data_IF_736957955582
#
_entry.id   IF_736957955582
#
_cell.length_a   1.000
_cell.length_b   1.000
_cell.length_c   1.000
_cell.angle_alpha   90.00
_cell.angle_beta   90.00
_cell.angle_gamma   90.00
#
_symmetry.space_group_name_H-M   'P 1'
#
loop_
_entity.id
_entity.type
_entity.pdbx_description
1 polymer ?
#
# COMPACT_ATOMS: atom_id res chain seq x y z
N UNK A 1 -19.98 -15.07 14.01
CA UNK A 1 -20.41 -15.16 13.10
C UNK A 1 -19.15 -15.71 11.79
N UNK A 2 -19.50 -16.45 11.14
CA UNK A 2 -18.65 -16.93 9.83
C UNK A 2 -18.30 -15.75 8.92
N UNK A 3 -17.17 -15.00 8.67
CA UNK A 3 -16.49 -13.82 8.21
C UNK A 3 -15.57 -14.40 7.17
N UNK A 4 -15.82 -14.26 5.52
CA UNK A 4 -14.72 -14.39 4.71
C UNK A 4 -13.91 -13.01 4.91
N UNK A 5 -12.73 -12.93 4.33
CA UNK A 5 -11.87 -11.32 4.01
C UNK A 5 -11.39 -12.16 2.80
N UNK A 6 -11.52 -11.34 1.85
CA UNK A 6 -11.04 -11.21 0.26
C UNK A 6 -9.70 -10.89 0.35
N UNK A 7 -8.64 -11.08 -0.08
CA UNK A 7 -7.10 -11.04 -0.02
C UNK A 7 -6.37 -10.75 1.24
N UNK A 8 -5.33 -11.17 1.21
CA UNK A 8 -4.46 -11.23 2.51
C UNK A 8 -3.32 -10.17 2.22
N UNK A 9 -3.20 -8.89 1.76
CA UNK A 9 -2.50 -7.84 1.84
C UNK A 9 -2.60 -7.20 3.38
N UNK A 10 -1.87 -6.46 3.94
CA UNK A 10 -2.10 -6.27 4.78
C UNK A 10 -3.04 -5.76 5.70
N UNK A 11 -4.00 -5.06 4.40
CA UNK A 11 -5.46 -4.30 4.42
C UNK A 11 -6.13 -5.50 5.16
N UNK A 12 -6.04 -6.66 4.22
CA UNK A 12 -6.85 -8.17 4.78
C UNK A 12 -6.40 -8.85 5.66
N UNK A 13 -5.18 -8.85 6.23
CA UNK A 13 -4.86 -9.52 7.16
C UNK A 13 -4.93 -8.82 8.79
N UNK A 14 -5.01 -7.27 8.77
CA UNK A 14 -5.17 -6.68 9.70
C UNK A 14 -6.85 -6.52 10.04
N UNK A 15 -7.85 -6.94 9.05
CA UNK A 15 -8.81 -6.88 8.92
C UNK A 15 -9.17 -7.80 9.65
N UNK A 16 -8.54 -9.46 9.47
CA UNK A 16 -8.92 -10.89 9.67
C UNK A 16 -8.38 -10.74 10.99
N UNK A 17 -7.78 -10.02 11.55
CA UNK A 17 -7.09 -9.82 13.03
C UNK A 17 -7.95 -8.88 13.85
N UNK A 18 -9.34 -8.33 13.34
CA UNK A 18 -9.58 -6.82 14.64
C UNK A 18 -11.37 -8.13 14.24
N UNK A 19 -11.22 -8.50 13.34
CA UNK A 19 -12.43 -9.71 13.61
C UNK A 19 -12.28 -10.80 14.40
N UNK A 20 -11.16 -11.74 13.86
CA UNK A 20 -10.75 -12.70 15.22
C UNK A 20 -11.19 -12.40 16.61
N UNK A 21 -10.49 -10.96 16.67
CA UNK A 21 -10.43 -10.38 17.97
C UNK A 21 -12.06 -9.66 18.72
N UNK A 22 -12.84 -9.81 18.44
CA UNK A 22 -14.54 -9.51 18.05
C UNK A 22 -15.13 -10.88 18.42
N UNK A 23 -14.15 -12.06 18.31
CA UNK A 23 -14.96 -13.31 18.27
C UNK A 23 -15.24 -14.26 17.10
N UNK A 24 -15.56 -13.40 15.73
CA UNK A 24 -15.85 -13.84 14.78
C UNK A 24 -15.32 -15.12 14.15
N UNK A 25 -15.56 -16.05 13.79
CA UNK A 25 -14.83 -17.60 12.83
C UNK A 25 -14.59 -16.51 11.25
N UNK A 26 -12.64 -16.67 10.79
CA UNK A 26 -12.70 -15.97 10.02
C UNK A 26 -11.79 -17.02 9.42
N UNK A 27 -12.16 -16.91 7.91
CA UNK A 27 -11.27 -17.46 7.02
C UNK A 27 -11.01 -16.20 6.10
N UNK A 28 -9.79 -16.41 5.81
CA UNK A 28 -8.63 -15.67 4.30
C UNK A 28 -8.83 -16.44 3.36
N UNK A 29 -9.14 -15.96 1.94
CA UNK A 29 -9.05 -16.40 0.72
C UNK A 29 -8.58 -15.18 0.34
N UNK A 30 -7.04 -16.03 -0.36
CA UNK A 30 -5.82 -15.67 -0.84
C UNK A 30 -4.81 -16.05 -1.78
N UNK A 31 -5.18 -15.32 -3.72
CA UNK A 31 -4.59 -16.00 -4.48
C UNK A 31 -3.45 -16.52 -4.79
N UNK A 32 -2.18 -15.92 -4.01
CA UNK A 32 -0.98 -15.86 -3.91
C UNK A 32 -0.46 -17.57 -2.58
N UNK A 33 0.62 -17.66 -2.82
CA UNK A 33 0.82 -18.62 -1.69
C UNK A 33 1.24 -18.30 -0.19
N UNK A 34 0.99 -16.73 -0.46
CA UNK A 34 1.37 -16.03 0.70
C UNK A 34 1.02 -14.91 1.35
N UNK A 35 1.16 -14.20 2.44
CA UNK A 35 -0.05 -12.81 2.69
C UNK A 35 1.47 -12.20 2.33
N UNK A 36 0.88 -10.87 1.84
CA UNK A 36 1.69 -9.67 1.61
C UNK A 36 2.47 -9.83 0.02
N UNK A 37 1.77 -10.72 -0.99
CA UNK A 37 2.45 -10.96 -1.78
C UNK A 37 2.51 -10.27 -3.04
N UNK A 38 2.04 -8.76 -3.17
CA UNK A 38 1.15 -7.90 -4.22
C UNK A 38 1.97 -6.48 -3.83
N UNK A 39 0.58 -5.78 -3.40
CA UNK A 39 1.24 -4.86 -3.39
C UNK A 39 1.47 -4.01 -1.80
N UNK A 40 1.84 -5.32 -0.47
CA UNK A 40 2.01 -5.37 0.25
C UNK A 40 3.57 -5.23 -0.01
N UNK A 41 4.01 -6.11 -0.90
CA UNK A 41 5.56 -6.71 -0.68
C UNK A 41 6.55 -5.84 -0.70
N UNK A 42 6.59 -4.50 -1.35
CA UNK A 42 7.71 -3.51 -1.38
C UNK A 42 7.15 -2.70 -1.91
N UNK A 43 6.19 -2.07 -0.64
CA UNK A 43 6.23 -0.68 -0.96
C UNK A 43 7.06 0.55 -0.15
N UNK A 44 6.92 1.47 -0.06
CA UNK A 44 8.37 2.25 0.53
C UNK A 44 8.18 2.40 1.94
N UNK A 45 7.21 1.85 3.10
CA UNK A 45 7.19 1.53 4.23
C UNK A 45 7.07 2.94 5.13
N UNK A 46 6.66 3.70 4.32
CA UNK A 46 6.63 4.83 5.13
C UNK A 46 5.13 5.22 5.68
N UNK A 47 5.50 5.47 7.01
CA UNK A 47 4.08 5.29 8.40
C UNK A 47 3.92 7.71 8.23
N UNK A 48 3.70 8.00 7.64
CA UNK A 48 3.67 9.47 7.32
C UNK A 48 1.95 9.81 7.85
N UNK A 49 1.77 10.38 8.64
CA UNK A 49 -0.19 10.44 8.54
C UNK A 49 -0.07 11.96 8.08
N UNK A 50 0.95 13.40 8.15
CA UNK A 50 0.89 14.24 7.56
C UNK A 50 1.75 14.57 5.75
N UNK A 51 1.61 12.96 5.17
CA UNK A 51 1.68 12.88 4.17
C UNK A 51 0.60 11.91 3.13
N UNK A 52 -0.22 11.39 3.77
CA UNK A 52 -1.34 10.64 3.77
C UNK A 52 -2.64 12.13 3.20
N UNK A 53 -2.07 12.13 1.77
CA UNK A 53 -2.80 13.21 1.07
C UNK A 53 -3.56 12.69 -0.34
N UNK A 54 -4.91 13.77 -1.09
CA UNK A 54 -5.21 12.97 -2.01
C UNK A 54 -4.61 13.44 -3.16
N UNK A 55 -4.47 12.90 -4.05
CA UNK A 55 -3.93 13.20 -5.44
C UNK A 55 -4.64 14.08 -5.87
N UNK A 56 -6.01 14.37 -5.80
CA UNK A 56 -6.77 15.23 -6.55
C UNK A 56 -6.49 16.82 -5.23
N UNK A 57 -5.26 17.02 -6.17
CA UNK A 57 -5.70 18.49 -5.03
C UNK A 57 -5.95 19.93 -6.08
N UNK A 58 -5.89 21.12 -6.08
CA UNK A 58 -5.78 22.02 -7.07
C UNK A 58 -4.45 22.16 -7.70
N UNK A 59 -4.99 22.63 -8.50
CA UNK A 59 -3.58 23.25 -10.10
C UNK A 59 -3.09 22.00 -10.30
N UNK A 60 -3.43 20.37 -9.86
CA UNK A 60 -2.50 19.05 -9.87
C UNK A 60 -2.55 18.64 -11.44
N UNK A 61 -3.75 19.10 -12.14
CA UNK A 61 -3.77 19.01 -13.81
C UNK A 61 -3.23 19.71 -14.55
N UNK A 62 -2.84 21.00 -13.98
CA UNK A 62 -1.70 21.64 -14.78
C UNK A 62 -0.64 20.77 -14.65
N UNK A 63 -0.07 20.42 -13.48
CA UNK A 63 1.47 20.28 -13.37
C UNK A 63 1.68 18.65 -13.88
N UNK A 64 0.77 18.04 -13.70
CA UNK A 64 0.66 16.67 -14.51
C UNK A 64 0.98 17.02 -16.13
N UNK A 65 0.34 17.68 -16.27
CA UNK A 65 0.49 18.21 -18.25
C UNK A 65 2.40 18.64 -18.31
N UNK A 66 2.68 19.17 -17.47
CA UNK A 66 3.84 19.95 -17.31
C UNK A 66 4.87 19.48 -17.05
N UNK A 67 5.02 17.91 -16.79
CA UNK A 67 5.91 17.14 -16.20
C UNK A 67 5.66 15.40 -16.83
N UNK A 68 4.52 15.59 -17.67
CA UNK A 68 4.64 14.27 -18.50
C UNK A 68 5.51 13.79 -19.31
N UNK A 69 6.11 14.52 -19.99
CA UNK A 69 7.24 14.03 -20.85
C UNK A 69 8.89 14.19 -20.46
N UNK A 70 9.12 14.48 -18.68
CA UNK A 70 9.88 14.35 -18.32
C UNK A 70 10.87 13.36 -18.35
N UNK A 71 11.99 12.73 -18.62
CA UNK A 71 12.79 11.66 -18.27
C UNK A 71 12.51 11.23 -17.06
N UNK A 72 12.45 11.89 -15.89
CA UNK A 72 12.53 11.61 -14.71
C UNK A 72 10.95 12.22 -14.00
N UNK A 73 10.14 12.08 -15.12
CA UNK A 73 8.86 12.57 -14.43
C UNK A 73 8.34 11.77 -13.47
N UNK A 74 7.70 12.14 -11.99
CA UNK A 74 7.34 11.30 -10.83
C UNK A 74 5.80 10.75 -11.19
N UNK A 75 5.18 11.27 -12.03
CA UNK A 75 3.85 10.94 -13.06
C UNK A 75 4.00 10.38 -14.40
N UNK A 76 3.70 9.04 -14.75
CA UNK A 76 3.76 8.81 -16.36
C UNK A 76 2.54 7.56 -16.64
N UNK A 77 2.10 8.34 -17.99
CA UNK A 77 1.19 7.66 -18.70
C UNK A 77 1.56 6.76 -19.93
N UNK A 78 1.03 5.29 -18.75
CA UNK A 78 1.57 4.30 -20.16
C UNK A 78 0.69 3.59 -20.89
N UNK A 79 -0.92 3.83 -20.84
CA UNK A 79 -2.29 3.52 -21.83
C UNK A 79 -3.36 4.46 -21.39
N UNK A 80 -4.59 4.71 -22.54
CA UNK A 80 -5.23 5.04 -21.78
C UNK A 80 -6.41 4.25 -22.29
N UNK A 81 -7.57 3.49 -21.29
CA UNK A 81 -8.29 2.94 -21.93
C UNK A 81 -10.12 3.73 -21.48
N UNK A 82 -10.80 3.05 -21.72
CA UNK A 82 -12.07 3.87 -20.74
C UNK A 82 -11.60 3.65 -19.22
N UNK A 83 -11.79 2.33 -18.70
CA UNK A 83 -11.92 3.23 -17.35
C UNK A 83 -10.84 4.05 -16.73
N UNK A 84 -9.44 3.92 -17.15
CA UNK A 84 -8.46 5.27 -17.02
C UNK A 84 -8.68 6.61 -17.41
N UNK A 85 -9.92 6.69 -18.48
CA UNK A 85 -10.40 7.95 -18.49
C UNK A 85 -11.39 8.59 -17.86
N UNK A 86 -12.25 7.39 -17.71
CA UNK A 86 -13.48 7.72 -17.03
C UNK A 86 -12.66 7.81 -15.19
N UNK A 87 -11.87 7.43 -15.17
CA UNK A 87 -10.89 7.98 -13.71
C UNK A 87 -10.59 9.40 -13.91
N UNK A 88 -9.93 9.61 -14.84
CA UNK A 88 -9.49 10.77 -15.02
C UNK A 88 -10.51 12.08 -15.13
N UNK A 89 -11.38 11.90 -15.21
CA UNK A 89 -12.57 12.88 -15.30
C UNK A 89 -13.48 13.21 -14.29
N UNK A 90 -13.15 11.97 -13.24
CA UNK A 90 -13.11 11.89 -11.93
C UNK A 90 -12.68 12.35 -11.21
N UNK A 91 -11.09 12.06 -11.04
CA UNK A 91 -10.20 12.80 -10.37
C UNK A 91 -9.98 14.14 -10.72
N UNK A 92 -10.46 15.23 -12.25
CA UNK A 92 -10.42 15.95 -12.33
C UNK A 92 -11.62 16.73 -11.84
N UNK A 93 -12.80 16.40 -11.38
CA UNK A 93 -13.73 16.82 -10.60
C UNK A 93 -13.43 16.90 -9.34
N UNK A 94 -12.55 16.31 -8.70
CA UNK A 94 -12.18 16.25 -7.64
C UNK A 94 -10.85 17.09 -7.42
N UNK A 95 -10.28 17.74 -8.07
CA UNK A 95 -9.49 18.69 -8.13
C UNK A 95 -9.81 20.16 -7.49
N UNK A 96 -11.03 20.43 -6.97
CA UNK A 96 -11.33 21.54 -6.20
C UNK A 96 -10.73 21.36 -4.75
N UNK A 97 -10.88 22.63 -4.25
CA UNK A 97 -9.93 23.66 -2.62
C UNK A 97 -10.99 22.41 -1.84
N UNK A 98 -12.45 22.62 -1.79
CA UNK A 98 -13.26 22.06 -0.82
C UNK A 98 -12.94 20.50 -0.98
N UNK A 99 -13.44 19.97 -1.89
CA UNK A 99 -13.00 18.64 -2.19
C UNK A 99 -11.70 17.92 -1.58
N UNK A 100 -10.38 18.68 -2.20
CA UNK A 100 -9.46 17.87 -1.07
C UNK A 100 -9.07 18.72 0.01
N UNK A 101 -9.79 19.97 0.63
CA UNK A 101 -9.95 19.89 1.91
C UNK A 101 -10.42 18.73 2.75
N UNK A 102 -12.23 18.49 2.60
CA UNK A 102 -12.54 17.26 2.86
C UNK A 102 -12.17 16.27 2.74
N UNK A 103 -11.33 16.04 1.69
CA UNK A 103 -10.88 14.33 1.71
C UNK A 103 -9.62 14.20 2.69
N UNK A 104 -8.52 15.55 2.31
CA UNK A 104 -7.68 15.44 3.53
C UNK A 104 -7.98 14.95 4.70
N UNK A 105 -8.97 16.30 5.20
CA UNK A 105 -8.85 15.52 6.80
C UNK A 105 -9.62 14.22 7.06
N UNK A 106 -10.74 13.56 6.22
CA UNK A 106 -10.86 12.37 6.04
C UNK A 106 -9.81 11.24 6.24
N UNK A 107 -9.08 11.47 5.06
CA UNK A 107 -7.63 10.69 5.46
C UNK A 107 -6.59 10.87 6.30
N UNK A 108 -6.23 12.33 7.06
CA UNK A 108 -5.22 12.50 8.36
C UNK A 108 -5.96 11.62 9.46
N UNK A 109 -7.25 12.37 9.30
CA UNK A 109 -8.09 11.18 10.81
C UNK A 109 -8.24 9.70 10.95
N UNK A 110 -7.94 9.57 9.24
CA UNK A 110 -7.59 7.39 9.59
C UNK A 110 -6.10 7.36 9.65
N UNK A 111 -5.41 7.98 9.16
CA UNK A 111 -3.71 7.86 9.13
C UNK A 111 -3.50 7.85 10.67
N UNK A 112 -4.33 8.84 11.55
CA UNK A 112 -3.82 9.17 13.01
C UNK A 112 -3.77 8.23 13.83
N UNK A 113 -5.54 7.87 13.64
CA UNK A 113 -5.96 6.45 14.41
C UNK A 113 -5.42 5.08 14.20
N UNK A 114 -5.25 4.78 12.44
CA UNK A 114 -4.30 4.11 12.24
C UNK A 114 -3.15 3.81 12.75
N UNK A 115 -2.51 4.83 12.72
CA UNK A 115 -1.01 5.18 13.01
C UNK A 115 -1.26 4.72 14.88
N UNK A 116 -1.80 5.01 15.71
CA UNK A 116 -2.36 4.44 17.07
C UNK A 116 -2.54 3.24 18.09
N UNK A 117 -3.59 2.43 16.60
CA UNK A 117 -3.81 0.75 16.97
C UNK A 117 -2.81 0.62 15.83
N UNK A 118 -1.86 1.30 15.22
CA UNK A 118 -0.75 0.48 14.81
C UNK A 118 0.58 0.02 15.70
N UNK A 119 0.50 0.96 16.26
CA UNK A 119 1.70 0.70 17.88
C UNK A 119 0.78 0.53 18.99
N UNK A 120 -0.17 0.47 19.15
CA UNK A 120 -0.88 -0.48 20.40
C UNK A 120 -0.86 -2.00 19.92
N UNK A 121 -1.27 -2.55 19.09
CA UNK A 121 -0.70 -3.38 18.58
C UNK A 121 0.42 -3.97 18.39
N UNK A 122 1.41 -3.25 17.36
CA UNK A 122 2.74 -3.43 17.70
C UNK A 122 3.61 -4.00 19.43
N UNK A 123 3.29 -2.98 20.32
CA UNK A 123 3.33 -3.10 22.19
C UNK A 123 2.53 -4.43 22.26
N UNK A 124 1.36 -4.79 22.05
CA UNK A 124 0.55 -5.87 22.36
C UNK A 124 1.42 -7.36 21.97
N UNK A 125 1.39 -7.29 21.00
CA UNK A 125 1.86 -8.42 20.42
C UNK A 125 3.77 -8.57 20.44
N UNK A 126 4.34 -7.96 20.65
CA UNK A 126 5.72 -7.58 20.56
C UNK A 126 6.31 -7.83 19.44
N UNK A 127 5.58 -7.14 18.25
CA UNK A 127 5.76 -7.07 16.88
C UNK A 127 6.81 -6.10 16.46
N UNK A 128 8.24 -6.77 15.88
CA UNK A 128 9.38 -6.42 15.14
C UNK A 128 9.22 -6.20 13.54
N UNK A 129 9.05 -5.45 13.20
CA UNK A 129 9.08 -5.29 11.77
C UNK A 129 10.70 -4.24 10.91
N UNK A 130 11.32 -4.36 11.97
CA UNK A 130 12.45 -3.22 11.35
C UNK A 130 11.95 -1.79 10.50
N UNK A 131 11.17 -0.97 12.02
CA UNK A 131 11.10 0.16 12.57
C UNK A 131 11.75 1.09 12.11
N UNK A 132 11.70 2.20 11.94
CA UNK A 132 12.77 3.45 12.54
C UNK A 132 11.60 4.64 12.73
N UNK A 133 12.49 5.20 13.45
CA UNK A 133 11.92 6.92 13.82
C UNK A 133 12.47 7.88 13.23
N UNK A 134 11.63 8.56 12.95
CA UNK A 134 11.65 10.16 12.31
C UNK A 134 11.98 9.95 10.65
N UNK A 135 11.40 11.15 9.57
CA UNK A 135 11.14 10.79 8.62
C UNK A 135 11.82 12.25 8.29
N UNK A 136 12.58 12.81 6.61
CA UNK A 136 13.08 13.72 6.51
C UNK A 136 12.96 14.14 4.96
N UNK A 137 11.82 14.51 4.74
CA UNK A 137 12.06 15.50 3.20
C UNK A 137 12.78 16.41 2.67
N UNK A 138 13.23 15.97 1.62
CA UNK A 138 14.79 16.57 1.05
C UNK A 138 14.00 17.89 0.08
N UNK A 139 14.36 18.75 0.43
CA UNK A 139 14.21 19.93 -0.95
C UNK A 139 15.86 20.36 -1.16
N UNK A 140 15.92 20.10 -2.59
CA UNK A 140 16.85 20.19 -3.53
C UNK A 140 17.04 22.09 -3.82
N UNK A 141 16.26 23.06 -4.09
CA UNK A 141 16.50 24.08 -4.38
C UNK A 141 15.40 24.93 -3.75
N UNK A 142 15.10 26.24 -3.76
CA UNK A 142 14.33 27.25 -3.57
C UNK A 142 12.90 26.56 -4.29
N UNK A 143 12.76 26.20 -5.44
CA UNK A 143 11.66 26.02 -6.51
C UNK A 143 10.79 24.95 -5.27
N UNK A 144 11.84 23.70 -5.07
CA UNK A 144 10.85 22.91 -4.55
C UNK A 144 10.70 23.40 -2.89
N UNK A 145 10.88 24.50 -2.08
CA UNK A 145 10.61 24.63 -0.77
C UNK A 145 9.32 25.38 -1.47
N UNK A 146 9.17 25.97 -1.98
CA UNK A 146 8.06 27.45 -2.62
C UNK A 146 7.04 26.38 -3.06
N UNK A 147 7.27 24.95 -3.89
CA UNK A 147 5.99 23.91 -3.78
C UNK A 147 5.96 23.04 -2.50
N UNK A 148 6.87 23.29 -1.54
CA UNK A 148 6.42 22.57 0.03
C UNK A 148 5.50 23.43 0.77
N UNK A 149 5.98 24.75 0.42
CA UNK A 149 4.86 25.62 1.82
C UNK A 149 3.20 25.78 1.80
N UNK A 150 2.50 25.51 0.42
CA UNK A 150 1.21 24.93 1.32
C UNK A 150 1.29 23.46 2.07
N UNK A 151 2.34 22.81 1.93
CA UNK A 151 2.02 21.29 2.39
C UNK A 151 2.64 21.86 4.22
N UNK A 152 3.39 22.64 4.15
CA UNK A 152 4.57 23.05 5.88
C UNK A 152 2.65 23.95 6.44
N UNK A 153 1.72 24.70 5.66
CA UNK A 153 0.65 25.46 6.57
C UNK A 153 0.05 24.43 6.93
N UNK A 154 -0.39 23.70 6.25
CA UNK A 154 -1.34 22.25 6.43
C UNK A 154 -0.80 21.34 7.52
N UNK A 155 0.60 21.04 7.78
CA UNK A 155 0.80 20.22 8.81
C UNK A 155 0.40 21.26 10.24
N UNK A 156 0.70 22.77 10.04
CA UNK A 156 0.97 23.63 11.14
C UNK A 156 -0.70 23.48 11.23
N UNK A 157 -1.73 23.81 10.64
CA UNK A 157 -3.02 23.89 11.11
C UNK A 157 -3.55 22.33 11.40
N UNK A 158 -3.11 21.42 11.01
CA UNK A 158 -3.24 20.09 12.04
C UNK A 158 -2.50 19.71 12.99
N UNK A 159 -2.01 20.73 13.82
CA UNK A 159 -1.03 19.80 14.77
C UNK A 159 0.04 18.80 14.59
N UNK A 160 0.41 18.86 13.54
CA UNK A 160 1.55 17.47 12.74
C UNK A 160 2.89 18.43 13.48
N UNK A 161 3.40 17.47 14.33
CA UNK A 161 4.75 18.33 14.48
C UNK A 161 6.13 18.17 13.49
N UNK A 162 6.20 19.23 12.90
CA UNK A 162 7.72 19.31 12.21
C UNK A 162 8.24 19.96 12.28
N UNK A 163 9.88 20.39 11.45
CA UNK A 163 10.52 21.44 11.29
C UNK A 163 10.95 21.37 10.32
N UNK A 164 11.56 23.02 9.25
CA UNK A 164 11.66 23.73 8.53
C UNK A 164 13.46 23.49 8.60
N UNK A 165 14.59 22.71 7.98
CA UNK A 165 15.93 22.78 8.57
C UNK A 165 16.75 22.72 7.78
N UNK A 166 17.73 23.52 7.47
CA UNK A 166 18.90 24.06 6.66
C UNK A 166 20.00 22.74 6.43
N UNK A 167 20.47 22.68 5.55
CA UNK A 167 21.37 21.63 4.66
C UNK A 167 22.22 20.82 6.26
N UNK A 168 22.50 21.52 6.76
CA UNK A 168 23.41 21.00 7.85
C UNK A 168 22.93 20.31 8.97
N UNK A 169 21.67 20.68 9.36
CA UNK A 169 21.09 19.90 9.93
C UNK A 169 20.14 18.63 9.79
N UNK A 170 19.81 18.70 8.18
CA UNK A 170 19.37 17.61 7.68
C UNK A 170 20.57 16.63 7.48
N UNK A 171 22.33 17.14 7.44
CA UNK A 171 23.12 16.35 7.39
C UNK A 171 23.30 15.14 9.06
N UNK A 172 22.58 16.33 9.96
CA UNK A 172 23.06 15.51 11.51
C UNK A 172 22.43 14.43 11.62
N UNK A 173 20.68 15.01 11.30
CA UNK A 173 19.54 13.82 11.14
C UNK A 173 19.68 12.57 10.69
N UNK A 174 20.71 12.90 8.87
CA UNK A 174 20.47 11.71 8.34
C UNK A 174 22.49 11.73 7.57
N UNK A 175 23.34 11.27 8.68
CA UNK A 175 24.77 11.49 8.30
C UNK A 175 25.00 11.31 7.16
N UNK A 176 24.53 9.99 6.61
CA UNK A 176 25.12 9.41 5.17
C UNK A 176 24.19 10.16 3.98
N UNK A 177 24.05 10.91 4.28
CA UNK A 177 23.96 11.72 2.80
C UNK A 177 25.03 12.65 2.24
N UNK A 178 25.19 12.06 0.91
CA UNK A 178 25.96 12.79 0.01
C UNK A 178 26.00 14.44 0.40
N UNK A 179 27.10 14.56 0.72
CA UNK A 179 27.96 16.14 0.91
C UNK A 179 27.50 16.45 -0.15
N UNK A 180 28.11 16.20 -1.58
CA UNK A 180 27.69 17.00 -3.12
C UNK A 180 26.02 17.07 -3.37
N UNK A 181 25.97 16.47 -3.04
CA UNK A 181 24.20 16.65 -3.56
C UNK A 181 23.71 18.06 -3.47
N UNK A 182 22.96 18.49 -4.11
CA UNK A 182 22.37 19.74 -3.61
C UNK A 182 21.48 19.47 -2.36
N UNK A 183 21.51 20.48 -1.71
CA UNK A 183 20.29 19.94 -0.49
C UNK A 183 20.29 21.68 -0.20
N UNK A 184 19.22 22.24 -0.31
CA UNK A 184 18.60 23.39 0.56
C UNK A 184 18.37 23.49 1.80
N UNK A 185 17.23 22.65 1.78
CA UNK A 185 16.77 22.61 3.69
C UNK A 185 15.83 21.08 3.29
N UNK A 186 15.64 20.76 4.40
CA UNK A 186 14.31 19.46 4.90
C UNK A 186 13.44 19.98 5.55
N UNK A 187 12.20 18.95 5.70
CA UNK A 187 11.33 19.21 6.39
C UNK A 187 11.41 17.84 7.33
N UNK A 188 11.27 17.97 8.69
CA UNK A 188 11.95 16.88 9.28
C UNK A 188 10.33 16.91 10.08
N UNK A 189 9.90 15.36 10.27
CA UNK A 189 8.99 14.95 10.92
C UNK A 189 8.89 13.96 12.29
N UNK A 190 9.43 14.17 13.47
CA UNK A 190 10.53 13.16 14.48
C UNK A 190 9.15 12.27 14.61
N UNK A 191 7.94 12.26 14.24
CA UNK A 191 6.51 11.47 14.66
C UNK A 191 6.37 10.33 13.69
N UNK A 192 6.92 10.69 12.69
CA UNK A 192 6.54 9.75 11.53
C UNK A 192 7.50 8.94 11.44
N UNK A 193 7.88 7.63 10.93
CA UNK A 193 8.50 6.72 10.76
C UNK A 193 7.93 5.47 9.55
N UNK A 194 8.97 4.50 9.23
CA UNK A 194 8.86 3.83 8.64
C UNK A 194 9.39 2.42 9.58
N UNK A 195 8.71 1.16 8.20
CA UNK A 195 8.07 -0.18 9.09
C UNK A 195 8.14 -1.09 8.12
N UNK A 196 8.79 -2.03 7.65
CA UNK A 196 8.45 -3.27 7.00
C UNK A 196 7.25 -3.45 6.74
N UNK A 197 6.22 -3.17 6.06
CA UNK A 197 5.09 -3.80 5.86
C UNK A 197 4.69 -5.16 5.62
N UNK A 198 5.71 -5.82 4.93
CA UNK A 198 5.25 -7.31 4.69
C UNK A 198 5.89 -7.94 5.76
N UNK A 199 6.83 -7.63 6.55
CA UNK A 199 7.21 -8.61 7.71
C UNK A 199 6.02 -8.09 8.50
N UNK A 200 5.70 -6.77 8.85
CA UNK A 200 4.15 -6.46 9.80
C UNK A 200 2.95 -7.56 9.35
N UNK A 201 3.00 -7.91 8.15
CA UNK A 201 2.05 -8.32 7.47
C UNK A 201 2.06 -9.75 8.03
N UNK A 202 3.51 -10.51 8.00
CA UNK A 202 3.67 -11.81 8.24
C UNK A 202 3.80 -11.54 9.50
N UNK A 203 4.16 -11.28 10.53
CA UNK A 203 3.59 -11.39 11.75
C UNK A 203 2.79 -11.18 12.29
N UNK A 204 1.49 -10.42 12.20
CA UNK A 204 0.81 -10.09 12.36
C UNK A 204 -0.38 -11.32 11.83
N UNK A 205 -0.11 -12.18 10.45
CA UNK A 205 -0.71 -13.08 10.20
C UNK A 205 -0.43 -14.47 11.25
N UNK A 206 0.66 -14.70 11.82
CA UNK A 206 0.83 -15.68 12.64
C UNK A 206 0.01 -15.97 14.05
N UNK A 207 -0.08 -14.08 14.36
CA UNK A 207 -1.38 -14.05 15.41
C UNK A 207 -2.35 -14.29 15.27
N UNK A 208 -3.09 -13.78 14.39
CA UNK A 208 -4.00 -14.12 13.71
C UNK A 208 -4.39 -15.68 13.76
N UNK A 209 -3.69 -16.31 12.85
CA UNK A 209 -3.29 -18.20 12.70
C UNK A 209 -3.59 -18.49 14.38
N UNK A 210 -2.72 -18.38 14.98
CA UNK A 210 -2.58 -18.54 16.65
C UNK A 210 -4.30 -18.11 17.21
N UNK A 211 -5.12 -17.16 17.07
CA UNK A 211 -6.11 -16.79 16.86
C UNK A 211 -7.56 -17.68 16.51
N UNK A 212 -7.03 -18.25 16.04
CA UNK A 212 -8.07 -18.99 14.72
C UNK A 212 -8.20 -18.93 13.83
N UNK A 213 -7.82 -17.58 13.09
CA UNK A 213 -8.01 -17.32 11.68
C UNK A 213 -7.96 -18.37 10.76
N UNK A 214 -8.22 -18.21 9.77
CA UNK A 214 -8.01 -19.94 8.41
C UNK A 214 -7.41 -19.27 7.40
N UNK A 215 -6.36 -19.01 6.83
CA UNK A 215 -6.09 -18.54 5.22
C UNK A 215 -5.93 -19.81 4.55
N UNK A 216 -6.36 -19.36 3.67
CA UNK A 216 -6.46 -20.31 2.55
C UNK A 216 -6.09 -19.57 1.33
N UNK A 217 -4.76 -20.34 0.90
CA UNK A 217 -3.48 -19.56 -0.09
C UNK A 217 -4.20 -20.51 -1.39
N UNK A 218 -3.26 -20.02 -2.30
CA UNK A 218 -3.71 -20.12 -3.67
C UNK A 218 -5.08 -20.69 -3.82
N UNK A 219 -6.22 -19.74 -3.68
CA UNK A 219 -7.18 -19.20 -3.50
C UNK A 219 -7.85 -18.08 -4.00
N UNK A 220 -8.06 -17.78 -5.69
CA UNK A 220 -8.35 -16.80 -6.18
C UNK A 220 -10.26 -17.21 -6.09
N UNK A 221 -10.70 -16.05 -5.47
CA UNK A 221 -12.24 -15.60 -5.38
C UNK A 221 -12.32 -15.12 -6.62
N UNK A 222 -13.06 -15.92 -7.48
CA UNK A 222 -14.25 -15.45 -9.33
C UNK A 222 -15.20 -14.53 -8.94
N UNK A 223 -16.24 -15.02 -8.17
CA UNK A 223 -17.42 -14.26 -8.22
C UNK A 223 -17.54 -14.39 -6.66
N UNK A 224 -18.79 -13.70 -5.97
CA UNK A 224 -19.23 -13.59 -4.89
C UNK A 224 -20.86 -13.22 -4.98
N UNK A 225 -21.40 -13.50 -4.20
CA UNK A 225 -23.00 -13.63 -4.68
C UNK A 225 -23.19 -13.14 -2.72
N UNK A 226 -24.45 -12.02 -2.97
CA UNK A 226 -24.96 -11.22 -1.96
C UNK A 226 -26.17 -11.87 -1.71
N UNK A 227 -26.48 -11.56 0.00
CA UNK A 227 -27.74 -12.15 0.49
C UNK A 227 -27.54 -12.55 1.63
N UNK A 228 -28.42 -12.99 2.41
CA UNK A 228 -28.24 -12.51 3.81
C UNK A 228 -27.20 -13.59 4.55
N UNK A 229 -26.78 -14.46 3.55
CA UNK A 229 -25.75 -15.55 3.88
C UNK A 229 -24.66 -15.46 2.47
N UNK A 230 -23.92 -14.26 2.36
CA UNK A 230 -23.25 -14.25 1.20
C UNK A 230 -22.35 -15.55 0.73
N UNK A 231 -22.27 -15.72 -0.23
CA UNK A 231 -21.27 -16.78 -1.16
C UNK A 231 -20.10 -16.43 -1.51
N UNK A 232 -18.81 -16.97 -1.08
CA UNK A 232 -17.86 -16.90 -1.84
C UNK A 232 -17.26 -18.22 -2.93
N UNK A 233 -17.37 -17.32 -4.48
CA UNK A 233 -16.88 -18.79 -5.23
C UNK A 233 -15.45 -18.63 -5.59
N UNK A 234 -14.48 -19.65 -5.36
CA UNK A 234 -12.96 -19.56 -5.38
C UNK A 234 -12.64 -21.17 -6.08
N UNK A 235 -11.64 -20.61 -6.95
CA UNK A 235 -10.87 -21.50 -7.52
C UNK A 235 -9.38 -21.78 -6.72
N UNK A 236 -9.68 -22.94 -6.12
CA UNK A 236 -8.08 -23.70 -6.00
C UNK A 236 -7.15 -24.13 -6.75
N UNK A 237 -6.26 -23.31 -6.77
CA UNK A 237 -4.60 -23.53 -7.96
C UNK A 237 -3.50 -24.28 -7.07
N UNK A 238 -3.27 -25.50 -6.88
CA UNK A 238 -2.17 -25.86 -6.39
C UNK A 238 -0.59 -25.36 -7.04
N UNK A 239 0.23 -25.18 -5.79
CA UNK A 239 1.51 -24.63 -6.44
C UNK A 239 1.83 -24.98 -7.52
N UNK A 240 2.72 -24.67 -8.41
CA UNK A 240 3.08 -25.11 -9.54
C UNK A 240 4.54 -26.12 -9.45
N UNK A 241 4.98 -26.32 -8.24
CA UNK A 241 6.11 -26.74 -7.55
C UNK A 241 5.84 -27.72 -7.25
N UNK A 242 4.25 -28.20 -6.52
CA UNK A 242 3.65 -29.20 -6.37
C UNK A 242 3.48 -29.99 -7.59
N UNK A 243 3.21 -29.77 -8.45
CA UNK A 243 2.68 -30.23 -9.45
C UNK A 243 3.73 -30.96 -10.62
N UNK A 244 4.38 -30.23 -10.32
CA UNK A 244 5.99 -30.97 -11.00
C UNK A 244 7.02 -31.99 -10.49
N UNK A 245 6.74 -31.55 -8.82
CA UNK A 245 6.89 -33.06 -8.08
C UNK A 245 6.46 -34.14 -8.40
N UNK A 246 4.71 -33.84 -7.93
CA UNK A 246 3.91 -34.73 -8.51
C UNK A 246 3.92 -35.56 -9.99
N UNK A 247 4.40 -34.76 -10.94
CA UNK A 247 4.65 -35.40 -12.26
C UNK A 247 6.14 -36.37 -12.19
N UNK A 248 6.84 -35.64 -11.53
CA UNK A 248 8.49 -36.60 -11.35
C UNK A 248 8.22 -37.80 -10.52
N UNK A 249 7.56 -37.77 -9.62
CA UNK A 249 7.16 -38.85 -8.88
C UNK A 249 6.13 -39.99 -9.70
N UNK A 250 5.94 -39.28 -10.65
CA UNK A 250 4.87 -40.43 -10.90
C UNK A 250 5.38 -40.86 -12.67
N UNK A 251 6.66 -40.15 -13.29
CA UNK A 251 6.87 -40.45 -14.17
C UNK A 251 8.18 -41.63 -13.88
N UNK A 252 8.56 -41.69 -12.07
CA UNK A 252 9.67 -42.46 -11.70
C UNK A 252 8.81 -44.08 -11.19
N UNK A 253 7.52 -43.44 -11.11
CA UNK A 253 6.68 -45.02 -10.89
C UNK A 253 5.97 -45.61 -12.33
N UNK A 254 6.38 -45.44 -13.41
CA UNK A 254 6.27 -46.09 -15.16
C UNK A 254 4.96 -45.70 -14.85
N UNK A 255 4.32 -44.78 -14.42
CA UNK A 255 2.72 -44.15 -15.25
C UNK A 255 3.11 -43.31 -15.85
N UNK A 256 3.20 -43.33 -17.15
CA UNK A 256 2.41 -42.41 -18.24
C UNK A 256 2.41 -41.18 -18.11
N UNK A 257 2.77 -39.71 -18.62
CA UNK A 257 2.79 -38.56 -18.14
C UNK A 257 1.25 -38.20 -17.94
N UNK A 258 1.31 -37.56 -17.02
CA UNK A 258 -0.43 -37.02 -16.62
C UNK A 258 -0.64 -36.03 -17.84
N UNK A 259 -1.35 -36.23 -18.88
CA UNK A 259 -1.75 -35.23 -19.94
C UNK A 259 -2.80 -34.33 -19.14
N UNK A 260 -3.45 -34.83 -17.95
CA UNK A 260 -4.79 -34.00 -17.52
C UNK A 260 -4.31 -32.85 -16.16
N UNK A 261 -3.94 -31.54 -16.64
CA UNK A 261 -4.24 -30.86 -15.71
C UNK A 261 -5.12 -30.79 -15.05
N UNK A 262 -5.26 -30.96 -13.88
CA UNK A 262 -6.45 -31.57 -12.47
C UNK A 262 -7.07 -30.34 -12.77
N UNK A 263 -8.48 -30.60 -12.89
CA UNK A 263 -9.63 -29.82 -13.42
C UNK A 263 -9.27 -28.82 -11.94
N UNK A 264 -9.30 -27.43 -12.35
CA UNK A 264 -9.74 -26.43 -10.96
C UNK A 264 -10.54 -26.49 -10.64
N UNK A 265 -10.44 -26.93 -9.40
CA UNK A 265 -11.38 -27.38 -8.33
C UNK A 265 -12.18 -25.69 -7.92
N UNK A 266 -13.36 -25.76 -8.59
CA UNK A 266 -14.19 -24.77 -8.24
C UNK A 266 -15.40 -25.08 -7.02
N UNK A 267 -15.12 -23.99 -5.76
CA UNK A 267 -15.69 -24.34 -4.33
C UNK A 267 -16.44 -23.14 -4.63
N UNK A 268 -17.72 -23.01 -3.63
CA UNK A 268 -18.49 -21.98 -3.35
C UNK A 268 -19.04 -23.01 -1.57
N UNK A 269 -18.85 -21.56 -0.84
CA UNK A 269 -19.14 -21.26 0.15
C UNK A 269 -19.58 -20.23 1.34
N UNK A 270 -20.76 -20.66 2.26
CA UNK A 270 -21.77 -19.61 2.59
C UNK A 270 -20.72 -19.09 3.80
N UNK A 271 -21.30 -17.85 3.61
CA UNK A 271 -20.76 -16.66 5.53
C UNK A 271 -21.88 -15.99 5.78
N UNK A 272 -21.43 -15.84 7.07
CA UNK A 272 -22.49 -14.54 7.61
C UNK A 272 -21.88 -13.02 6.90
N UNK A 273 -20.70 -12.67 6.70
CA UNK A 273 -20.74 -11.88 6.25
C UNK A 273 -19.05 -12.12 5.24
N UNK A 274 -19.15 -11.24 4.24
CA UNK A 274 -17.90 -10.94 3.14
C UNK A 274 -16.89 -9.50 2.96
N UNK A 275 -15.90 -9.03 3.25
CA UNK A 275 -15.08 -8.20 3.23
C UNK A 275 -14.25 -8.27 2.17
N UNK A 276 -14.56 -7.68 1.20
CA UNK A 276 -13.57 -7.88 0.54
C UNK A 276 -12.03 -6.44 0.52
N UNK A 277 -11.28 -7.37 0.61
CA UNK A 277 -9.92 -6.41 0.86
C UNK A 277 -9.21 -6.62 -0.66
N UNK A 278 -9.54 -7.15 -1.68
CA UNK A 278 -8.83 -7.37 -2.64
C UNK A 278 -8.15 -6.17 -3.99
N UNK A 279 -7.93 -5.07 -3.32
CA UNK A 279 -7.30 -4.21 -3.80
C UNK A 279 -8.07 -4.22 -5.49
N UNK A 280 -7.04 -4.17 -6.55
CA UNK A 280 -7.51 -3.52 -7.61
C UNK A 280 -8.61 -4.54 -7.85
N UNK A 281 -8.27 -6.46 -7.66
CA UNK A 281 -9.20 -6.98 -7.85
C UNK A 281 -10.91 -6.65 -7.44
N UNK A 282 -10.79 -5.55 -6.41
CA UNK A 282 -11.97 -5.45 -5.83
C UNK A 282 -13.58 -5.10 -6.95
N UNK A 283 -13.09 -4.10 -7.77
CA UNK A 283 -13.58 -3.36 -8.76
C UNK A 283 -14.47 -5.01 -9.79
N UNK A 284 -13.34 -5.61 -9.49
CA UNK A 284 -14.12 -6.85 -10.75
C UNK A 284 -14.89 -7.91 -9.68
N UNK A 285 -15.05 -7.96 -8.69
CA UNK A 285 -15.89 -9.03 -7.86
C UNK A 285 -16.92 -8.47 -7.80
N UNK A 286 -16.99 -6.95 -7.61
CA UNK A 286 -18.13 -5.80 -6.62
C UNK A 286 -19.22 -5.80 -7.94
N UNK A 287 -18.57 -5.35 -9.17
CA UNK A 287 -19.40 -4.83 -10.45
C UNK A 287 -20.62 -5.80 -10.85
N UNK A 288 -20.68 -7.50 -10.61
CA UNK A 288 -21.69 -7.90 -10.99
C UNK A 288 -22.93 -7.75 -9.44
N UNK A 289 -22.20 -7.07 -8.65
CA UNK A 289 -23.43 -6.33 -7.48
C UNK A 289 -23.98 -5.49 -7.94
N UNK A 290 -23.57 -5.25 -8.74
CA UNK A 290 -23.82 -3.32 -8.96
C UNK A 290 -23.38 -2.30 -8.59
N UNK A 291 -22.26 -3.18 -7.60
CA UNK A 291 -21.16 -2.02 -6.90
C UNK A 291 -19.95 -1.49 -7.27
N UNK A 292 -19.84 -0.18 -8.30
CA UNK A 292 -19.78 0.22 -8.85
C UNK A 292 -18.25 1.04 -8.14
N UNK A 293 -17.29 0.50 -7.94
CA UNK A 293 -15.78 1.38 -7.67
C UNK A 293 -15.11 1.97 -9.06
N UNK A 294 -14.69 2.99 -8.51
CA UNK A 294 -14.29 3.87 -10.13
C UNK A 294 -12.28 3.51 -9.41
N UNK A 295 -12.36 2.80 -9.30
CA UNK A 295 -10.94 2.08 -9.06
C UNK A 295 -9.62 1.65 -10.23
N UNK A 296 -8.76 2.54 -10.31
CA UNK A 296 -7.97 1.90 -11.59
C UNK A 296 -6.10 1.67 -10.21
N UNK A 297 -5.72 0.59 -11.53
CA UNK A 297 -4.60 0.30 -11.13
C UNK A 297 -3.57 1.86 -11.40
N UNK A 298 -2.79 2.28 -10.56
CA UNK A 298 -1.47 3.07 -10.60
C UNK A 298 -0.06 2.22 -9.85
N UNK A 299 0.68 1.62 -10.97
CA UNK A 299 1.77 1.22 -10.52
C UNK A 299 3.10 2.28 -9.68
N UNK A 300 3.81 1.39 -9.41
CA UNK A 300 4.64 1.91 -8.19
C UNK A 300 5.65 0.77 -8.62
N UNK A 301 7.01 1.69 -8.25
CA UNK A 301 8.04 0.36 -8.28
C UNK A 301 9.30 0.64 -7.17
N UNK A 302 9.74 -0.44 -6.54
CA UNK A 302 11.08 -0.13 -5.82
C UNK A 302 11.81 -0.95 -6.20
N UNK A 303 12.93 -0.52 -5.75
CA UNK A 303 14.61 -1.46 -5.37
C UNK A 303 14.76 -1.64 -3.89
N UNK A 304 15.09 -2.95 -4.05
CA UNK A 304 15.47 -3.22 -2.64
C UNK A 304 16.85 -4.25 -2.90
N UNK A 305 17.79 -3.28 -1.61
CA UNK A 305 19.22 -4.37 -2.16
C UNK A 305 19.94 -4.64 -0.20
N UNK A 306 20.67 -5.31 -0.13
CA UNK A 306 21.40 -5.70 1.13
C UNK A 306 22.59 -4.14 1.24
N UNK A 307 22.41 -3.42 2.00
CA UNK A 307 23.73 -2.41 2.20
C UNK A 307 24.84 -2.58 2.32
N UNK A 308 25.69 -2.22 1.80
CA UNK A 308 27.03 -2.52 2.02
C UNK A 308 27.41 -1.76 3.75
N UNK A 309 28.42 -3.22 4.09
CA UNK A 309 29.34 -2.70 5.22
C UNK A 309 30.69 -2.25 5.34
N UNK A 310 31.05 -0.63 5.15
CA UNK A 310 32.07 -0.35 5.30
C UNK A 310 32.39 0.24 6.67
N UNK A 311 33.63 -0.72 7.27
CA UNK A 311 33.74 0.29 8.81
C UNK A 311 34.04 1.60 9.10
N UNK A 312 35.07 1.82 7.93
CA UNK A 312 35.26 3.21 7.89
C UNK A 312 34.09 4.11 7.81
N UNK A 313 32.80 4.15 7.34
CA UNK A 313 31.56 4.47 7.46
C UNK A 313 30.49 3.89 7.44
N UNK A 314 30.36 3.97 9.31
CA UNK A 314 29.09 2.92 10.04
C UNK A 314 28.03 3.80 9.87
N UNK A 315 27.37 4.72 9.04
CA UNK A 315 26.33 5.66 8.77
C UNK A 315 26.17 5.68 7.31
N UNK A 316 26.78 4.72 6.80
CA UNK A 316 26.18 4.33 5.31
C UNK A 316 25.17 4.10 4.87
N UNK A 317 24.35 4.87 4.28
CA UNK A 317 22.61 4.72 4.24
C UNK A 317 21.81 5.69 5.03
N UNK A 318 20.81 5.79 4.80
CA UNK A 318 19.66 6.42 5.87
C UNK A 318 19.19 5.32 7.19
N UNK A 319 19.44 6.07 7.87
CA UNK A 319 19.43 5.93 9.71
C UNK A 319 17.57 5.60 9.69
N UNK A 320 17.02 6.24 8.59
CA UNK A 320 15.22 5.99 8.97
C UNK A 320 14.79 6.01 7.45
N UNK A 321 14.25 6.94 7.19
CA UNK A 321 13.54 6.94 5.50
C UNK A 321 14.04 8.57 5.35
N UNK A 322 13.94 8.85 4.41
CA UNK A 322 14.40 9.82 3.75
C UNK A 322 13.34 10.16 2.55
N UNK A 323 12.80 11.47 1.63
CA UNK A 323 11.76 11.55 0.66
C UNK A 323 12.89 12.23 -0.17
N UNK A 324 13.19 12.27 -1.34
CA UNK A 324 13.70 13.05 -2.46
C UNK A 324 12.15 14.37 -2.80
N UNK A 325 11.91 15.32 -2.48
CA UNK A 325 10.37 16.05 -2.82
C UNK A 325 10.46 16.41 -4.20
N UNK A 326 11.58 16.24 -5.22
CA UNK A 326 11.41 16.95 -6.62
C UNK A 326 11.19 15.73 -7.39
N UNK A 327 11.28 14.52 -6.84
CA UNK A 327 11.12 13.17 -7.73
C UNK A 327 9.89 12.12 -7.00
N UNK A 328 9.87 12.52 -5.84
CA UNK A 328 8.57 12.13 -4.79
C UNK A 328 9.40 10.55 -4.71
N UNK A 329 10.47 9.88 -4.49
CA UNK A 329 10.74 8.98 -4.32
C UNK A 329 11.55 8.68 -2.48
N UNK A 330 11.41 8.10 -2.27
CA UNK A 330 11.63 7.74 -0.72
C UNK A 330 12.60 6.44 -1.11
N UNK A 331 13.71 7.01 0.20
CA UNK A 331 14.83 6.10 0.28
C UNK A 331 14.35 5.50 1.86
N UNK A 332 14.48 4.51 2.46
CA UNK A 332 13.72 3.67 3.23
C UNK A 332 15.40 2.55 3.61
N UNK A 333 15.19 2.76 5.18
CA UNK A 333 16.46 1.89 5.86
C UNK A 333 15.17 0.38 6.34
N UNK A 334 15.72 -0.73 6.15
CA UNK A 334 14.54 -2.16 7.00
C UNK A 334 16.12 -2.96 7.20
N UNK A 335 16.40 -2.75 8.57
CA UNK A 335 17.40 -3.77 8.67
C UNK A 335 18.79 -3.55 8.22
N UNK A 336 19.33 -4.42 7.75
CA UNK A 336 20.87 -4.50 6.75
C UNK A 336 20.17 -4.06 5.36
N UNK A 337 18.95 -3.24 4.85
CA UNK A 337 18.41 -3.74 3.77
C UNK A 337 18.21 -1.97 3.52
N UNK A 338 18.84 -1.82 2.40
CA UNK A 338 18.30 -0.35 1.53
C UNK A 338 16.72 -0.81 0.15
N UNK A 339 15.94 0.47 1.19
CA UNK A 339 14.47 0.28 -0.38
C UNK A 339 14.57 1.59 -0.70
N UNK A 340 14.67 1.87 -2.08
CA UNK A 340 14.08 3.17 -2.89
C UNK A 340 12.50 2.76 -3.73
N UNK A 341 11.85 3.58 -3.41
CA UNK A 341 10.56 3.34 -3.75
C UNK A 341 9.94 4.30 -4.19
N UNK A 342 9.32 4.84 -5.55
CA UNK A 342 8.38 5.95 -5.93
C UNK A 342 7.78 5.64 -7.53
N UNK A 343 7.60 6.96 -7.82
CA UNK A 343 7.31 6.47 -9.54
C UNK A 343 5.66 6.32 -9.41
N UNK A 344 4.96 6.56 -10.32
CA UNK A 344 3.45 6.60 -10.53
C UNK A 344 3.22 6.32 -12.00
N UNK A 345 2.92 4.89 -12.37
CA UNK A 345 2.62 4.93 -13.66
C UNK A 345 1.09 4.59 -13.89
N UNK A 346 0.24 5.17 -14.69
CA UNK A 346 -0.79 4.93 -14.79
C UNK A 346 -1.15 4.38 -16.27
N UNK A 347 -2.24 3.08 -16.16
CA UNK A 347 -2.61 2.21 -17.28
C UNK A 347 -1.77 1.46 -17.85
N UNK A 348 -0.54 1.17 -16.98
CA UNK A 348 0.53 0.40 -17.24
C UNK A 348 0.02 -1.22 -17.47
N UNK A 349 0.88 -2.16 -17.92
CA UNK A 349 0.46 -3.60 -17.15
C UNK A 349 1.39 -4.39 -16.08
N UNK A 350 0.90 -4.67 -15.56
CA UNK A 350 1.55 -5.73 -14.16
C UNK A 350 3.11 -6.39 -14.68
N UNK A 351 2.76 -6.99 -15.85
CA UNK A 351 4.27 -7.42 -16.71
C UNK A 351 5.45 -6.91 -16.82
N UNK A 352 4.73 -5.57 -17.25
CA UNK A 352 6.24 -4.64 -18.09
C UNK A 352 5.92 -3.68 -17.24
N UNK A 353 7.88 -4.14 -17.20
CA UNK A 353 8.97 -2.94 -16.46
C UNK A 353 9.14 -1.99 -17.16
N UNK A 354 8.98 -0.43 -16.40
CA UNK A 354 9.62 0.67 -16.80
C UNK A 354 10.52 1.15 -16.35
N UNK A 355 12.05 1.09 -17.56
CA UNK A 355 12.92 1.23 -17.50
C UNK A 355 13.50 3.24 -17.02
N UNK A 356 12.52 3.95 -17.23
CA UNK A 356 12.75 5.15 -16.99
C UNK A 356 12.54 5.15 -15.72
N UNK A 357 11.19 4.52 -15.04
CA UNK A 357 11.19 5.00 -13.41
C UNK A 357 12.35 4.06 -12.72
N UNK A 358 12.59 2.74 -13.06
CA UNK A 358 14.35 2.38 -12.52
C UNK A 358 15.35 3.40 -12.70
N UNK A 359 15.26 3.67 -13.71
CA UNK A 359 16.27 5.15 -13.77
C UNK A 359 16.32 5.90 -12.61
N UNK A 360 14.82 6.65 -12.27
CA UNK A 360 14.67 7.27 -11.21
C UNK A 360 14.97 7.17 -10.40
N UNK A 361 14.94 5.81 -9.70
CA UNK A 361 15.05 4.66 -8.50
C UNK A 361 16.69 4.92 -8.21
N UNK A 362 17.33 4.47 -9.15
CA UNK A 362 18.71 4.28 -9.30
C UNK A 362 19.04 6.26 -9.16
N UNK A 363 18.87 6.63 -9.77
CA UNK A 363 19.54 8.41 -9.82
C UNK A 363 19.46 8.92 -8.56
N UNK A 364 18.35 8.70 -7.62
CA UNK A 364 17.80 9.49 -6.46
C UNK A 364 18.70 8.84 -5.04
N UNK A 365 18.94 7.06 -5.41
CA UNK A 365 19.98 6.47 -4.84
C UNK A 365 21.00 7.15 -4.97
N UNK A 366 21.59 7.14 -6.31
CA UNK A 366 23.15 7.21 -6.41
C UNK A 366 23.39 9.15 -5.74
N UNK A 367 22.82 10.07 -5.78
CA UNK A 367 22.61 10.94 -5.65
C UNK A 367 22.39 11.22 -3.88
N UNK A 368 21.54 10.74 -3.14
CA UNK A 368 21.99 10.52 -1.89
C UNK A 368 22.96 9.54 -0.79
N UNK A 369 22.83 8.60 -1.57
CA UNK A 369 23.78 7.60 -0.61
C UNK A 369 24.33 6.99 -1.83
N UNK A 370 25.50 7.47 -2.31
CA UNK A 370 26.20 6.74 -3.25
C UNK A 370 26.97 5.55 -3.01
N UNK A 371 26.93 4.43 -3.26
CA UNK A 371 27.74 2.97 -3.09
C UNK A 371 27.59 2.22 -2.37
N UNK A 372 26.10 2.51 -1.50
CA UNK A 372 25.69 1.97 -0.16
C UNK A 372 25.00 0.70 -0.67
N UNK A 373 24.20 0.53 -1.66
CA UNK A 373 23.32 -1.29 -1.92
C UNK A 373 24.26 -2.01 -3.02
N UNK A 374 24.33 -3.01 -1.96
CA UNK A 374 25.32 -4.29 -3.32
C UNK A 374 24.34 -4.49 -4.40
N UNK A 375 24.59 -3.62 -5.81
CA UNK A 375 23.93 -4.32 -6.85
C UNK A 375 24.12 -5.29 -7.34
N UNK A 376 24.64 -6.15 -7.07
CA UNK A 376 24.82 -7.89 -7.51
C UNK A 376 23.55 -8.58 -6.61
N UNK A 377 22.74 -7.75 -5.62
CA UNK A 377 22.14 -8.64 -4.67
C UNK A 377 20.49 -7.57 -4.72
N UNK A 378 19.95 -7.00 -6.04
CA UNK A 378 19.28 -6.01 -6.00
C UNK A 378 17.73 -6.83 -6.64
N UNK A 379 16.75 -6.85 -5.67
CA UNK A 379 15.51 -6.90 -5.84
C UNK A 379 14.82 -5.82 -6.89
N UNK A 380 14.24 -5.36 -7.96
CA UNK A 380 13.19 -4.72 -8.47
C UNK A 380 11.80 -5.63 -8.60
N UNK A 381 10.78 -4.35 -8.22
CA UNK A 381 9.43 -4.83 -7.88
C UNK A 381 8.37 -3.70 -8.39
N UNK A 382 7.54 -3.81 -9.12
CA UNK A 382 6.61 -2.98 -9.05
C UNK A 382 5.51 -3.72 -9.13
N UNK A 383 4.23 -2.78 -8.23
CA UNK A 383 2.66 -3.15 -7.49
C UNK A 383 1.86 -1.93 -8.12
N UNK A 384 1.17 -2.71 -8.29
CA UNK A 384 -0.63 -1.85 -8.04
C UNK A 384 -1.15 -1.61 -7.34
N UNK A 385 -1.48 -0.04 -6.92
CA UNK A 385 -1.81 0.91 -5.96
C UNK A 385 -3.94 1.35 -6.40
N UNK A 386 -4.24 0.67 -5.67
CA UNK A 386 -5.27 0.31 -5.61
C UNK A 386 -6.41 1.92 -5.76
N UNK A 387 -6.02 2.95 -6.68
CA UNK A 387 -6.24 4.44 -6.72
C UNK A 387 -8.08 4.41 -6.52
N UNK A 388 -8.69 5.34 -5.59
CA UNK A 388 -9.99 6.17 -6.16
C UNK A 388 -9.40 7.54 -6.71
N UNK A 389 -10.38 7.66 -7.31
CA UNK A 389 -9.78 9.77 -7.88
C UNK A 389 -9.94 10.24 -7.32
N UNK A 390 -10.59 10.26 -6.30
CA UNK A 390 -10.67 11.35 -5.11
C UNK A 390 -9.65 11.15 -3.51
N UNK A 391 -9.14 9.74 -3.11
CA UNK A 391 -8.23 9.62 -2.53
C UNK A 391 -8.80 8.52 -1.24
N UNK A 392 -9.79 8.99 -0.27
CA UNK A 392 -10.09 7.83 0.62
C UNK A 392 -10.70 6.79 0.32
N UNK A 393 -9.92 6.05 1.53
CA UNK A 393 -10.66 4.28 1.07
C UNK A 393 -12.15 4.39 1.15
N UNK A 394 -12.92 3.26 1.03
CA UNK A 394 -14.40 3.05 1.13
C UNK A 394 -14.02 1.74 2.22
N UNK A 395 -15.38 2.15 3.03
CA UNK A 395 -14.85 0.94 4.64
C UNK A 395 -16.72 1.18 4.63
N UNK A 396 -16.56 -0.37 5.31
CA UNK A 396 -18.21 -0.53 5.58
C UNK A 396 -18.82 -0.92 4.78
N UNK A 397 -20.39 -1.03 5.05
CA UNK A 397 -21.23 -1.81 4.19
C UNK A 397 -20.89 -1.25 2.47
N UNK A 398 -21.66 -2.72 1.64
CA UNK A 398 -21.07 -2.10 0.30
C UNK A 398 -22.35 -1.90 -0.47
N UNK A 399 -23.49 -1.65 0.25
CA UNK A 399 -24.84 -1.54 -0.19
C UNK A 399 -25.44 -3.15 -1.10
N UNK A 400 -24.78 -4.04 -1.23
CA UNK A 400 -24.93 -5.04 -1.49
C UNK A 400 -25.08 -6.30 -0.33
N UNK A 401 -26.41 -6.63 0.11
CA UNK A 401 -26.32 -7.59 1.19
C UNK A 401 -25.40 -8.59 1.68
N UNK A 402 -24.70 -8.44 3.10
CA UNK A 402 -23.88 -9.18 3.21
C UNK A 402 -22.30 -9.28 2.71
N UNK A 403 -22.25 -8.06 2.32
CA UNK A 403 -20.70 -7.63 1.76
C UNK A 403 -20.78 -6.58 2.35
N UNK A 404 -18.97 -6.23 2.58
CA UNK A 404 -18.46 -5.09 3.44
C UNK A 404 -17.14 -4.76 2.81
N UNK A 405 -16.81 -3.55 2.65
CA UNK A 405 -15.76 -2.92 2.09
C UNK A 405 -14.93 -2.64 2.84
N UNK A 406 -13.29 -3.07 2.42
CA UNK A 406 -12.02 -2.64 3.16
C UNK A 406 -11.00 -2.59 1.89
N UNK A 407 -11.30 -1.21 0.83
CA UNK A 407 -10.86 -0.82 -0.14
C UNK A 407 -10.90 0.40 -0.64
N UNK A 408 -9.51 0.51 -2.18
CA UNK A 408 -9.43 1.57 -2.18
C UNK A 408 -8.35 2.82 -1.01
N UNK A 409 -7.28 1.96 -0.60
CA UNK A 409 -6.61 2.53 -0.17
C UNK A 409 -5.22 3.17 -0.67
N UNK A 410 -5.13 3.23 -2.03
CA UNK A 410 -4.27 3.81 -2.90
C UNK A 410 -3.02 3.90 -3.00
N UNK A 411 -2.04 4.69 -2.95
CA UNK A 411 -0.18 4.91 -1.74
C UNK A 411 -0.74 4.57 -0.41
N UNK A 412 -1.34 4.81 0.35
CA UNK A 412 -1.28 4.83 1.67
C UNK A 412 -2.02 3.80 2.20
N UNK A 413 -1.86 2.64 1.68
CA UNK A 413 -2.43 1.45 2.41
C UNK A 413 -1.77 0.94 3.79
N UNK A 414 -0.69 1.24 3.77
CA UNK A 414 0.38 0.99 5.13
C UNK A 414 -0.14 1.65 6.20
N UNK A 415 -0.11 3.21 5.99
CA UNK A 415 -0.31 3.68 6.98
C UNK A 415 -1.45 3.91 7.50
N UNK A 416 -3.14 3.38 6.17
CA UNK A 416 -4.44 3.20 6.89
C UNK A 416 -4.49 1.81 7.35
N UNK A 417 -3.71 0.58 6.86
CA UNK A 417 -4.47 -0.57 7.54
C UNK A 417 -4.86 -1.02 8.46
N UNK A 418 -4.51 -0.70 9.73
CA UNK A 418 -4.76 -1.01 11.18
C UNK A 418 -6.02 -0.32 11.45
N UNK A 419 -6.34 1.02 11.28
CA UNK A 419 -7.59 1.89 11.36
C UNK A 419 -8.88 1.70 10.78
N UNK A 420 -8.21 1.28 9.27
CA UNK A 420 -9.76 1.34 8.06
C UNK A 420 -10.50 -0.56 8.76
N UNK A 421 -8.78 -1.28 8.90
CA UNK A 421 -9.80 -2.72 10.01
C UNK A 421 -10.65 -2.56 11.12
N UNK A 422 -10.20 -1.83 12.00
CA UNK A 422 -11.21 -1.75 12.82
C UNK A 422 -11.98 -0.90 12.95
N UNK A 423 -12.55 0.22 12.16
CA UNK A 423 -13.74 0.63 11.93
C UNK A 423 -14.45 0.14 10.83
N UNK A 424 -13.99 -1.33 9.95
CA UNK A 424 -14.61 -2.22 9.31
C UNK A 424 -15.37 -3.18 10.33
N UNK A 425 -14.09 -3.55 11.29
CA UNK A 425 -15.07 -4.52 12.02
C UNK A 425 -15.95 -3.95 13.08
N UNK A 426 -15.76 -3.07 13.76
CA UNK A 426 -17.15 -2.30 14.59
C UNK A 426 -18.32 -2.29 13.31
N UNK A 427 -18.21 -1.62 11.94
CA UNK A 427 -19.49 -1.57 11.13
C UNK A 427 -20.47 -2.80 11.28
N UNK A 428 -19.45 -4.16 11.04
CA UNK A 428 -19.63 -5.52 11.05
C UNK A 428 -20.51 -5.59 12.39
N UNK A 429 -19.72 -5.17 13.51
CA UNK A 429 -20.41 -5.82 14.87
C UNK A 429 -21.55 -4.79 15.17
N UNK A 430 -21.91 -3.59 14.25
CA UNK A 430 -22.57 -2.74 14.41
C UNK A 430 -22.58 -1.75 15.57
N UNK A 431 -21.03 -1.76 15.89
CA UNK A 431 -20.39 -0.70 17.06
C UNK A 431 -20.28 0.41 16.54
N UNK A 432 -20.47 1.79 17.57
CA UNK A 432 -19.70 3.19 17.04
C UNK A 432 -18.24 2.97 16.60
N UNK A 433 -17.80 3.21 15.73
CA UNK A 433 -16.32 3.48 15.89
C UNK A 433 -15.56 4.57 16.27
N UNK A 434 -14.73 4.64 16.99
CA UNK A 434 -13.58 5.44 17.76
C UNK A 434 -13.21 7.29 17.07
N UNK A 435 -13.22 6.83 16.02
CA UNK A 435 -13.52 8.16 14.96
C UNK A 435 -14.50 8.34 13.77
N UNK A 436 -14.57 9.79 13.53
CA UNK A 436 -16.00 10.22 12.66
C UNK A 436 -15.05 9.80 11.23
N UNK A 437 -16.34 8.64 10.57
CA UNK A 437 -15.97 7.86 9.02
C UNK A 437 -17.14 8.66 7.88
N UNK A 438 -17.32 9.93 8.58
CA UNK A 438 -18.49 10.55 7.11
C UNK A 438 -17.52 10.93 6.16
N UNK A 439 -18.46 10.23 5.08
CA UNK A 439 -17.46 10.17 3.50
C UNK A 439 -16.33 9.38 3.52
N UNK A 440 -15.89 8.25 4.52
CA UNK A 440 -15.62 6.96 3.80
C UNK A 440 -16.27 5.78 3.19
N UNK A 441 -17.44 6.24 3.48
CA UNK A 441 -18.57 4.78 2.91
C UNK A 441 -18.17 4.93 0.97
N UNK A 442 -19.18 4.14 0.49
CA UNK A 442 -19.11 3.75 -1.06
C UNK A 442 -20.26 4.87 -1.47
N UNK A 443 -21.29 5.49 -0.89
CA UNK A 443 -21.97 6.51 -1.39
C UNK A 443 -21.60 7.99 -1.79
N UNK A 444 -20.19 8.55 -1.22
CA UNK A 444 -19.93 9.16 -1.58
C UNK A 444 -19.03 9.43 -2.96
N UNK A 445 -19.01 8.30 -3.92
CA UNK A 445 -18.46 7.95 -4.66
C UNK A 445 -19.57 8.32 -6.23
N UNK A 446 -20.91 8.60 -5.72
CA UNK A 446 -22.03 8.63 -6.33
C UNK A 446 -22.50 7.76 -7.31
#
# INVERSE_FOLDING_TARGET
MRVAVVGAGVVGVATAWELVRDGHEVTVFERRGSVAAETSFANAGVIAPGYVTPWAAPGMTGKVLKHLFGRHAPVRIAGLDLATLGWLLRWRRACTPESYAANRARLLRLARYSRARLHALTAQLGLDYERSAGYLVLLRAEQDLALARPGLRLLAETGIRFALVDAKRCRQFEPGLNPDTPLLAGIHLPDDEVGNCRQFTVLLRNEAQRAGVQFVFHSEVRALRAGPRPEVEHIHSPPEESTLLAAMIEEERGQGPITQAQPFERRSEAFDAVVVCAAVGSRALLAPLGVRLPLVAVHGYSVTAPMRRVEAHPDIGPRSGVMDERYKVAVSRFGQRIRVAGSAELGGRDTRMNSAALDTLYKVLDDWFPGVAQVSQVQVWKGARPMLPDGPPVLGASGASGIWLNAGHGSSGWALACGSARVVADAIARRRPEIDVEGLDVGRLG
#
